data_IF_347242742224
#
_entry.id   IF_347242742224
#
_cell.length_a   1.000
_cell.length_b   1.000
_cell.length_c   1.000
_cell.angle_alpha   90.00
_cell.angle_beta   90.00
_cell.angle_gamma   90.00
#
_symmetry.space_group_name_H-M   'P 1'
#
loop_
_entity.id
_entity.type
_entity.pdbx_description
1 polymer ?
#
# COMPACT_ATOMS: atom_id res chain seq x y z
N UNK A 1 11.25 19.27 41.59
CA UNK A 1 12.10 19.22 39.63
C UNK A 1 12.38 18.80 39.41
N UNK A 2 13.34 17.43 39.88
CA UNK A 2 13.15 16.01 39.30
C UNK A 2 12.04 15.53 38.80
N UNK A 3 10.45 15.46 39.00
CA UNK A 3 9.93 14.88 38.39
C UNK A 3 9.25 15.19 37.27
N UNK A 4 9.43 16.86 37.50
CA UNK A 4 9.15 17.31 35.74
C UNK A 4 10.11 17.09 34.57
N UNK A 5 11.17 16.99 34.96
CA UNK A 5 12.36 16.56 33.72
C UNK A 5 12.11 15.12 33.51
N UNK A 6 11.73 14.08 34.16
CA UNK A 6 11.38 13.09 34.01
C UNK A 6 10.11 12.96 33.02
N UNK A 7 9.36 13.65 33.34
CA UNK A 7 8.07 13.70 32.47
C UNK A 7 8.12 14.38 31.22
N UNK A 8 8.99 15.24 30.92
CA UNK A 8 9.16 15.67 29.83
C UNK A 8 10.12 15.41 28.72
N UNK A 9 11.12 14.42 29.13
CA UNK A 9 12.17 13.84 29.16
C UNK A 9 11.26 12.64 28.39
N UNK A 10 10.22 11.97 28.89
CA UNK A 10 9.30 11.11 28.15
C UNK A 10 8.69 11.41 27.52
N UNK A 11 8.29 12.14 27.44
CA UNK A 11 7.10 13.07 26.31
C UNK A 11 8.29 13.40 25.01
N UNK A 12 9.42 13.90 25.26
CA UNK A 12 10.17 14.10 24.01
C UNK A 12 10.62 12.46 23.58
N UNK A 13 10.41 11.86 24.22
CA UNK A 13 10.87 10.06 23.97
C UNK A 13 9.65 9.53 23.09
N UNK A 14 8.08 9.75 23.59
CA UNK A 14 7.27 9.58 22.85
C UNK A 14 6.86 9.96 21.68
N UNK A 15 7.50 11.05 21.56
CA UNK A 15 6.98 12.16 20.85
C UNK A 15 8.39 11.55 18.99
N UNK A 16 9.20 11.22 19.75
CA UNK A 16 10.46 10.97 18.55
C UNK A 16 9.73 9.61 18.28
N UNK A 17 9.94 9.00 18.67
CA UNK A 17 9.03 7.30 18.72
C UNK A 17 8.11 7.37 17.55
N UNK A 18 6.95 8.74 17.93
CA UNK A 18 5.88 8.55 17.02
C UNK A 18 5.99 9.25 15.61
N UNK A 19 7.35 10.20 15.89
CA UNK A 19 7.94 10.82 14.58
C UNK A 19 8.82 10.07 13.44
N UNK A 20 9.40 9.13 14.52
CA UNK A 20 10.28 7.65 13.54
C UNK A 20 9.70 6.68 12.98
N UNK A 21 8.56 6.42 13.52
CA UNK A 21 7.48 5.21 13.20
C UNK A 21 6.96 5.54 11.52
N UNK A 22 6.62 7.19 11.69
CA UNK A 22 6.12 7.76 10.28
C UNK A 22 6.98 8.96 9.49
N UNK A 23 8.19 8.24 9.54
CA UNK A 23 9.84 8.80 8.84
C UNK A 23 10.96 7.83 8.23
N UNK A 24 10.22 6.85 8.70
CA UNK A 24 11.09 5.62 7.90
C UNK A 24 10.77 5.80 6.47
N UNK A 25 11.64 5.90 5.24
CA UNK A 25 12.03 6.40 4.37
C UNK A 25 11.62 4.74 3.12
N UNK A 26 10.16 5.25 2.63
CA UNK A 26 10.19 3.56 1.83
C UNK A 26 11.10 3.13 0.72
N UNK A 27 12.00 1.69 1.28
CA UNK A 27 12.48 1.15 0.48
C UNK A 27 11.87 -0.07 -0.71
N UNK A 28 11.85 0.48 -1.58
CA UNK A 28 11.47 -0.47 -2.72
C UNK A 28 12.75 -1.36 -3.36
N UNK A 29 12.26 -2.78 -3.26
CA UNK A 29 12.98 -3.74 -3.48
C UNK A 29 13.11 -4.32 -4.86
N UNK A 30 13.54 -4.05 -5.96
CA UNK A 30 12.59 -4.54 -7.29
C UNK A 30 12.79 -5.73 -7.29
N UNK A 31 12.00 -6.21 -8.21
CA UNK A 31 11.69 -8.04 -8.81
C UNK A 31 12.90 -8.98 -8.77
N UNK A 32 13.89 -8.11 -9.44
CA UNK A 32 15.17 -8.70 -9.84
C UNK A 32 16.04 -9.80 -8.23
N UNK A 33 15.87 -8.90 -7.48
CA UNK A 33 16.22 -9.29 -6.06
C UNK A 33 14.99 -9.94 -5.64
N UNK A 34 14.15 -10.78 -5.68
CA UNK A 34 13.65 -11.91 -5.55
C UNK A 34 13.02 -13.01 -6.65
N UNK A 35 13.98 -13.17 -7.79
CA UNK A 35 13.86 -13.88 -8.65
C UNK A 35 12.80 -14.18 -9.55
N UNK A 36 11.97 -15.65 -9.36
CA UNK A 36 10.86 -15.34 -9.51
C UNK A 36 9.61 -15.86 -8.29
N UNK A 37 9.85 -15.24 -7.96
CA UNK A 37 9.19 -15.40 -6.23
C UNK A 37 8.35 -14.39 -6.29
N UNK A 38 7.32 -13.68 -7.43
CA UNK A 38 6.63 -12.56 -7.63
C UNK A 38 5.97 -12.49 -6.17
N UNK A 39 5.16 -13.40 -5.27
CA UNK A 39 4.51 -13.28 -4.41
C UNK A 39 5.52 -12.52 -3.28
N UNK A 40 6.61 -12.71 -2.79
CA UNK A 40 6.98 -12.69 -1.91
C UNK A 40 7.89 -11.11 -1.92
N UNK A 41 8.01 -10.42 -3.70
CA UNK A 41 7.94 -9.54 -3.92
C UNK A 41 7.14 -8.83 -3.68
N UNK A 42 5.51 -9.05 -3.81
CA UNK A 42 4.17 -8.49 -3.38
C UNK A 42 4.35 -8.19 -1.84
N UNK A 43 4.46 -9.18 -1.30
CA UNK A 43 4.63 -9.15 0.35
C UNK A 43 5.40 -7.69 0.88
N UNK A 44 6.87 -7.81 0.45
CA UNK A 44 8.14 -7.24 0.88
C UNK A 44 7.53 -5.59 0.77
N UNK A 45 7.16 -5.30 -0.69
CA UNK A 45 7.13 -4.24 -0.95
C UNK A 45 5.43 -3.61 -0.66
N UNK A 46 4.45 -4.05 -0.44
CA UNK A 46 3.22 -3.43 -0.95
C UNK A 46 2.44 -4.42 0.80
N UNK A 47 2.46 -5.52 1.09
CA UNK A 47 1.51 -5.67 1.90
C UNK A 47 2.25 -5.45 3.29
N UNK A 48 3.29 -5.82 3.80
CA UNK A 48 4.18 -5.47 5.03
C UNK A 48 4.65 -3.91 4.67
N UNK A 49 4.27 -3.31 4.08
CA UNK A 49 4.63 -1.67 4.00
C UNK A 49 3.22 -0.79 3.75
N UNK A 50 2.45 -1.26 3.94
CA UNK A 50 0.51 -1.05 3.74
C UNK A 50 0.11 0.35 4.20
N UNK A 51 0.80 0.48 5.31
CA UNK A 51 1.15 2.03 5.69
C UNK A 51 1.44 3.15 5.37
N UNK A 52 2.73 2.68 4.83
CA UNK A 52 3.48 3.77 3.38
C UNK A 52 2.37 4.35 2.79
N UNK A 53 1.17 3.62 1.89
CA UNK A 53 0.72 3.57 0.86
C UNK A 53 -0.40 4.71 0.97
N UNK A 54 -0.95 4.86 2.85
CA UNK A 54 -1.96 5.04 3.42
C UNK A 54 -1.86 6.53 2.62
N UNK A 55 -3.59 6.95 2.46
CA UNK A 55 -3.53 8.04 2.17
C UNK A 55 -2.89 8.99 0.62
N UNK A 56 -2.38 8.02 0.33
CA UNK A 56 -1.57 8.54 -1.23
C UNK A 56 -2.49 8.49 -2.16
N UNK A 57 -2.52 9.25 -3.88
CA UNK A 57 -3.49 8.69 -4.86
C UNK A 57 -2.98 7.79 -5.15
N UNK A 58 -4.11 7.31 -5.93
CA UNK A 58 -3.96 5.47 -6.76
C UNK A 58 -3.08 5.82 -7.75
N UNK A 59 -2.68 7.06 -8.26
CA UNK A 59 -1.64 6.95 -9.34
C UNK A 59 -0.18 7.11 -8.72
N UNK A 60 0.26 7.45 -7.76
CA UNK A 60 1.47 7.42 -7.09
C UNK A 60 1.57 5.89 -6.76
N UNK A 61 0.90 4.89 -6.21
CA UNK A 61 0.85 3.58 -5.74
C UNK A 61 0.83 2.92 -7.20
N UNK A 62 0.23 3.03 -8.13
CA UNK A 62 0.31 2.43 -8.98
C UNK A 62 1.81 2.46 -9.68
N UNK A 63 2.14 3.69 -9.72
CA UNK A 63 3.89 3.66 -10.20
C UNK A 63 4.52 2.38 -9.32
N UNK A 64 4.31 2.28 -8.49
CA UNK A 64 5.51 1.31 -7.67
C UNK A 64 5.11 -0.35 -8.68
N UNK A 65 4.18 -0.79 -8.65
CA UNK A 65 3.51 -1.86 -9.31
C UNK A 65 4.12 -2.22 -10.79
N UNK A 66 3.25 -0.89 -11.18
CA UNK A 66 4.11 -1.03 -12.73
C UNK A 66 5.74 -0.15 -13.20
N UNK A 67 7.05 0.09 -11.76
CA UNK A 67 7.91 -0.38 -12.54
C UNK A 67 8.35 -1.76 -12.84
N UNK A 68 8.27 -2.98 -12.19
CA UNK A 68 8.33 -4.48 -12.63
C UNK A 68 7.16 -4.94 -12.58
N UNK A 69 6.46 -4.95 -12.67
CA UNK A 69 5.18 -5.59 -12.70
C UNK A 69 4.43 -5.21 -14.42
N UNK A 70 4.07 -6.07 -15.18
CA UNK A 70 3.09 -5.49 -16.72
C UNK A 70 1.84 -5.12 -16.24
N UNK A 71 1.41 -4.10 -15.24
CA UNK A 71 0.47 -4.04 -14.99
C UNK A 71 -0.80 -3.63 -16.11
N UNK A 72 -1.63 -3.39 -16.38
CA UNK A 72 -2.31 -2.71 -17.38
C UNK A 72 -3.99 -2.90 -17.16
N UNK A 73 -4.47 -3.27 -15.85
CA UNK A 73 -5.41 -3.70 -15.32
C UNK A 73 -5.55 -3.50 -13.75
N UNK A 74 -6.87 -2.56 -13.42
CA UNK A 74 -6.60 -2.56 -11.52
C UNK A 74 -8.55 -2.10 -11.53
N UNK A 75 -9.01 -2.46 -10.43
CA UNK A 75 -10.03 -1.79 -10.44
C UNK A 75 -10.09 -1.53 -8.53
N UNK A 76 -11.11 -1.14 -8.22
CA UNK A 76 -10.97 -0.72 -6.59
C UNK A 76 -12.32 -1.39 -6.17
N UNK A 77 -12.10 -2.22 -4.72
CA UNK A 77 -13.23 -3.06 -4.53
C UNK A 77 -14.12 -2.48 -3.08
N UNK A 78 -14.46 -1.45 -3.33
CA UNK A 78 -14.55 -0.55 -2.56
C UNK A 78 -14.54 0.29 -1.91
N UNK A 79 -15.13 1.37 -1.07
CA UNK A 79 -14.55 2.96 -0.35
C UNK A 79 -14.74 2.15 1.26
N UNK A 80 -13.27 2.35 1.50
CA UNK A 80 -12.86 2.36 2.99
C UNK A 80 -14.28 3.04 3.91
N UNK A 81 -14.38 2.20 5.05
CA UNK A 81 -15.36 2.97 6.34
C UNK A 81 -14.56 4.07 6.87
N UNK A 82 -13.50 4.35 6.61
CA UNK A 82 -12.94 5.91 7.04
C UNK A 82 -12.85 7.19 6.36
N UNK A 83 -13.87 7.44 7.73
CA UNK A 83 -13.96 8.99 7.58
C UNK A 83 -12.98 10.08 7.60
N UNK A 84 -12.98 10.28 6.32
CA UNK A 84 -11.62 11.38 6.73
C UNK A 84 -12.09 12.60 7.21
N UNK A 85 -11.11 13.07 7.93
CA UNK A 85 -11.76 14.46 8.69
C UNK A 85 -11.79 15.35 7.82
N UNK A 86 -11.18 15.33 6.56
CA UNK A 86 -11.31 16.62 5.63
C UNK A 86 -11.96 15.98 4.29
N UNK A 87 -13.03 14.92 4.57
CA UNK A 87 -14.47 14.42 3.60
C UNK A 87 -13.86 13.76 2.45
N UNK A 88 -12.53 13.35 2.42
CA UNK A 88 -12.01 12.44 1.44
C UNK A 88 -12.11 11.34 1.21
N UNK A 89 -13.08 10.52 -0.09
CA UNK A 89 -13.24 8.97 0.36
C UNK A 89 -12.21 7.71 -0.49
N UNK A 90 -11.90 7.21 0.87
CA UNK A 90 -10.56 6.28 0.49
C UNK A 90 -10.90 5.28 -0.21
N UNK A 91 -10.16 4.21 -1.34
CA UNK A 91 -10.11 3.31 -1.54
C UNK A 91 -9.90 1.80 -0.55
N UNK A 92 -11.00 1.10 -0.28
CA UNK A 92 -10.75 0.17 0.67
C UNK A 92 -10.05 -1.11 -0.08
N UNK A 93 -9.64 -1.45 -1.10
CA UNK A 93 -8.49 -2.65 -1.57
C UNK A 93 -8.53 -1.94 -2.97
N UNK A 94 -7.38 -2.65 -3.41
CA UNK A 94 -7.08 -2.42 -5.09
C UNK A 94 -6.58 -3.93 -5.78
N UNK A 95 -7.57 -4.13 -6.38
CA UNK A 95 -7.23 -5.49 -7.32
C UNK A 95 -6.06 -4.30 -8.39
N UNK A 96 -4.85 -5.66 -8.66
CA UNK A 96 -4.20 -5.12 -9.75
C UNK A 96 -3.73 -6.19 -10.19
N UNK A 97 -4.12 -6.02 -12.04
CA UNK A 97 -4.21 -7.41 -12.72
C UNK A 97 -3.24 -6.93 -14.15
N UNK A 98 -2.71 -7.98 -14.44
CA UNK A 98 -2.38 -8.35 -16.19
C UNK A 98 -3.39 -9.40 -16.94
N UNK A 99 -3.62 -8.43 -17.86
CA UNK A 99 -4.49 -9.78 -19.01
C UNK A 99 -3.50 -9.16 -20.30
N UNK A 100 -3.56 -9.82 -21.28
CA UNK A 100 -3.48 -9.89 -22.99
C UNK A 100 -5.06 -9.46 -22.97
N UNK A 101 -4.43 -8.34 -24.26
CA UNK A 101 -5.95 -7.55 -24.44
C UNK A 101 -6.91 -7.96 -25.23
N UNK A 102 -6.63 -9.41 -25.55
CA UNK A 102 -7.42 -10.42 -25.78
C UNK A 102 -8.54 -10.97 -25.05
N UNK A 103 -7.65 -11.44 -23.94
CA UNK A 103 -8.47 -12.09 -23.20
C UNK A 103 -9.09 -11.20 -21.53
N UNK A 104 -8.74 -9.69 -21.92
CA UNK A 104 -9.48 -8.62 -20.75
C UNK A 104 -10.99 -8.91 -21.00
N UNK A 105 -11.60 -9.14 -22.02
CA UNK A 105 -12.88 -9.03 -21.75
C UNK A 105 -13.65 -10.42 -20.98
N UNK A 106 -12.58 -11.39 -21.57
CA UNK A 106 -12.85 -13.16 -20.60
C UNK A 106 -12.41 -12.87 -19.61
N UNK A 107 -11.56 -12.50 -19.13
CA UNK A 107 -11.29 -12.50 -17.79
C UNK A 107 -12.42 -11.83 -16.69
N UNK A 108 -12.68 -10.62 -17.09
CA UNK A 108 -14.10 -9.54 -15.96
C UNK A 108 -14.79 -10.44 -15.94
N UNK A 109 -15.03 -11.87 -16.74
CA UNK A 109 -16.47 -12.56 -16.56
C UNK A 109 -16.44 -13.94 -15.77
N UNK A 110 -14.76 -14.29 -15.61
CA UNK A 110 -14.30 -15.45 -14.83
C UNK A 110 -14.53 -15.74 -13.66
N UNK A 111 -15.00 -15.88 -12.53
CA UNK A 111 -15.18 -15.48 -11.09
C UNK A 111 -13.63 -16.44 -10.47
N UNK A 112 -12.82 -16.81 -11.36
CA UNK A 112 -11.68 -18.48 -10.96
C UNK A 112 -10.79 -18.22 -11.45
N UNK A 113 -10.15 -16.24 -11.57
CA UNK A 113 -8.94 -16.38 -11.38
C UNK A 113 -8.18 -15.94 -10.39
N UNK A 114 -7.09 -16.34 -10.11
CA UNK A 114 -6.42 -15.84 -8.75
C UNK A 114 -5.77 -14.86 -8.82
N UNK A 115 -6.85 -14.14 -8.06
CA UNK A 115 -6.32 -12.50 -8.03
C UNK A 115 -5.87 -12.30 -6.48
N UNK A 116 -4.63 -11.74 -6.57
CA UNK A 116 -3.88 -11.13 -5.46
C UNK A 116 -4.72 -9.73 -4.98
N UNK A 117 -5.54 -10.11 -3.84
CA UNK A 117 -5.59 -8.83 -3.34
C UNK A 117 -5.36 -8.54 -2.15
N UNK A 118 -5.01 -7.27 -1.55
CA UNK A 118 -4.39 -6.30 -0.93
C UNK A 118 -5.10 -5.47 -0.42
N UNK A 119 -5.78 -4.46 1.14
CA UNK A 119 -5.79 -3.70 1.40
C UNK A 119 -5.12 -2.61 0.97
N UNK A 120 -5.73 -1.25 0.20
CA UNK A 120 -4.40 -0.25 0.68
C UNK A 120 -5.84 0.50 0.67
N UNK A 121 -5.21 1.63 1.43
CA UNK A 121 -6.38 2.75 1.88
C UNK A 121 -6.09 3.74 1.17
N UNK A 122 -6.41 4.30 0.29
CA UNK A 122 -5.81 5.36 -0.95
C UNK A 122 -7.02 6.32 -1.12
N UNK A 123 -6.34 8.06 -0.81
CA UNK A 123 -7.17 8.56 -0.97
C UNK A 123 -7.52 9.44 -2.71
#
# INVERSE_FOLDING_TARGET
>A
MKKNIFTLLFTICCLMSYAQENTTAYVYHPLSEFGTDTLRFLKTNFERKSDYFKGKPLGEVLKYYRRDLPVNVFFTNGTSPYIDPDGKSYIKSLTVAHYDPIYYHYALKNKGTPVIEFEVYIS
#
